data_IF_557841843050
#
_entry.id   IF_557841843050
#
_cell.length_a   1.000
_cell.length_b   1.000
_cell.length_c   1.000
_cell.angle_alpha   90.00
_cell.angle_beta   90.00
_cell.angle_gamma   90.00
#
_symmetry.space_group_name_H-M   'P 1'
#
loop_
_entity.id
_entity.type
_entity.pdbx_description
1 polymer ?
#
# COMPACT_ATOMS: atom_id res chain seq x y z
N UNK A 1 6.29 -54.52 -5.11
CA UNK A 1 6.49 -53.57 -6.29
C UNK A 1 5.38 -52.78 -5.07
N UNK A 2 5.51 -51.89 -4.34
CA UNK A 2 4.03 -51.41 -3.55
C UNK A 2 4.76 -50.10 -4.33
N UNK A 3 3.52 -49.61 -4.98
CA UNK A 3 3.31 -47.93 -5.53
C UNK A 3 3.85 -46.91 -4.63
N UNK A 4 4.90 -46.40 -5.26
CA UNK A 4 5.30 -44.82 -4.41
C UNK A 4 4.03 -43.90 -4.56
N UNK A 5 3.51 -43.61 -3.47
CA UNK A 5 2.21 -42.61 -2.82
C UNK A 5 3.55 -41.50 -3.05
N UNK A 6 3.32 -40.82 -4.25
CA UNK A 6 3.33 -39.67 -4.88
C UNK A 6 2.81 -38.68 -4.10
N UNK A 7 3.08 -38.21 -2.44
CA UNK A 7 3.07 -36.60 -1.95
C UNK A 7 2.78 -35.81 -2.37
N UNK A 8 1.77 -35.70 -3.61
CA UNK A 8 1.34 -34.18 -3.75
C UNK A 8 0.03 -33.73 -2.86
N UNK A 9 1.12 -33.67 -1.81
CA UNK A 9 0.54 -31.87 -1.35
C UNK A 9 1.31 -31.13 -0.42
N UNK A 10 2.36 -30.70 -0.91
CA UNK A 10 3.22 -29.80 -0.57
C UNK A 10 2.83 -28.25 0.23
N UNK A 11 1.82 -28.26 1.26
CA UNK A 11 1.14 -27.11 1.58
C UNK A 11 1.83 -26.46 2.22
N UNK A 12 1.74 -25.22 1.67
CA UNK A 12 2.22 -23.76 2.36
C UNK A 12 1.83 -23.82 3.87
N UNK A 13 3.10 -23.56 4.72
CA UNK A 13 2.62 -23.71 6.21
C UNK A 13 1.75 -22.62 6.58
N UNK A 14 0.77 -23.35 7.51
CA UNK A 14 -0.30 -22.39 7.49
C UNK A 14 0.00 -21.01 8.19
N UNK A 15 1.12 -21.09 9.06
CA UNK A 15 1.89 -19.65 9.65
C UNK A 15 2.26 -18.77 8.17
N UNK A 16 2.48 -19.19 7.32
CA UNK A 16 3.05 -18.45 6.09
C UNK A 16 1.69 -18.12 5.36
N UNK A 17 0.43 -18.81 5.56
CA UNK A 17 -0.74 -18.30 4.62
C UNK A 17 -1.64 -17.29 5.68
N UNK A 18 -1.27 -17.28 7.23
CA UNK A 18 -1.67 -16.17 7.99
C UNK A 18 -1.06 -14.88 7.78
N UNK A 19 0.42 -14.86 7.76
CA UNK A 19 1.15 -13.82 7.12
C UNK A 19 0.75 -13.49 5.78
N UNK A 20 0.28 -13.73 5.24
CA UNK A 20 0.03 -13.24 3.74
C UNK A 20 -1.58 -12.67 4.30
N UNK A 21 -2.01 -12.80 5.14
CA UNK A 21 -4.13 -12.49 5.38
C UNK A 21 -3.36 -11.53 5.64
N UNK A 22 -2.70 -11.28 6.88
CA UNK A 22 -2.42 -10.36 7.93
C UNK A 22 -1.94 -8.83 7.32
N UNK A 23 -0.82 -9.35 5.96
CA UNK A 23 -0.31 -8.20 5.18
C UNK A 23 -1.55 -7.71 3.95
N UNK A 24 -2.51 -8.89 3.91
CA UNK A 24 -3.64 -8.03 3.15
C UNK A 24 -4.19 -7.35 4.28
N UNK A 25 -5.33 -7.33 5.30
CA UNK A 25 -5.65 -6.71 5.86
C UNK A 25 -5.15 -5.20 6.62
N UNK A 26 -3.58 -5.36 6.69
CA UNK A 26 -2.85 -3.98 6.48
C UNK A 26 -3.42 -2.95 5.18
N UNK A 27 -3.06 -4.05 4.71
CA UNK A 27 -3.14 -3.01 3.35
C UNK A 27 -4.67 -2.45 2.81
N UNK A 28 -5.29 -3.36 3.48
CA UNK A 28 -6.90 -2.29 3.19
C UNK A 28 -7.26 -1.61 4.33
N UNK A 29 -6.52 -1.97 5.36
CA UNK A 29 -6.78 -0.53 6.39
C UNK A 29 -6.11 0.36 5.83
N UNK A 30 -4.97 0.60 5.41
CA UNK A 30 -4.26 1.51 4.83
C UNK A 30 -5.05 2.47 3.62
N UNK A 31 -6.10 1.02 2.82
CA UNK A 31 -6.66 1.73 1.61
C UNK A 31 -7.76 2.41 2.32
N UNK A 32 -8.26 2.08 3.37
CA UNK A 32 -9.58 2.46 4.09
C UNK A 32 -8.97 3.78 4.65
N UNK A 33 -8.12 3.92 5.19
CA UNK A 33 -7.25 5.25 6.27
C UNK A 33 -7.18 6.38 4.91
N UNK A 34 -6.29 6.15 3.35
CA UNK A 34 -6.13 7.04 2.83
C UNK A 34 -7.57 7.43 1.93
N UNK A 35 -8.81 6.51 1.82
CA UNK A 35 -10.12 7.25 1.13
C UNK A 35 -10.36 8.18 2.40
N UNK A 36 -10.36 7.74 3.64
CA UNK A 36 -10.66 8.64 4.84
C UNK A 36 -10.32 9.77 5.14
N UNK A 37 -9.09 9.86 4.40
CA UNK A 37 -8.26 11.29 4.89
C UNK A 37 -8.44 11.95 3.77
N UNK A 38 -9.26 11.32 2.30
CA UNK A 38 -9.33 12.77 1.34
C UNK A 38 -10.25 13.91 1.41
N UNK A 39 -11.56 13.72 2.16
CA UNK A 39 -12.05 14.92 2.32
C UNK A 39 -11.43 15.74 3.37
N UNK A 40 -10.44 14.98 4.59
CA UNK A 40 -9.77 15.87 5.15
C UNK A 40 -7.99 16.21 4.62
N UNK A 41 -8.11 16.04 3.45
CA UNK A 41 -7.07 16.66 2.52
C UNK A 41 -6.48 18.15 3.21
N UNK A 42 -7.30 18.82 2.58
CA UNK A 42 -6.98 20.52 2.98
C UNK A 42 -6.94 20.83 4.55
N UNK A 43 -7.26 20.17 5.29
CA UNK A 43 -7.47 20.67 6.47
C UNK A 43 -5.65 20.44 6.89
N UNK A 44 -5.28 19.06 6.86
CA UNK A 44 -4.12 19.17 7.38
C UNK A 44 -2.88 19.77 6.90
N UNK A 45 -3.05 20.98 6.22
CA UNK A 45 -2.67 21.59 6.14
C UNK A 45 -2.15 23.22 6.38
N UNK A 46 -3.19 23.38 7.31
CA UNK A 46 -3.27 24.02 8.40
C UNK A 46 -2.97 25.81 8.29
N UNK A 47 -3.51 25.91 7.14
CA UNK A 47 -3.74 27.50 6.44
C UNK A 47 -2.79 27.81 5.51
N UNK A 48 -1.77 26.61 4.94
CA UNK A 48 -0.85 27.09 4.02
C UNK A 48 -0.61 25.96 3.01
N UNK A 49 -1.69 26.16 2.09
CA UNK A 49 -2.20 24.92 0.98
C UNK A 49 -1.44 25.41 0.02
N UNK A 50 -1.31 24.07 -0.34
CA UNK A 50 -0.45 24.15 -1.80
C UNK A 50 -1.58 24.43 -3.07
N UNK A 51 -1.33 24.81 -3.52
CA UNK A 51 -2.12 24.97 -5.04
C UNK A 51 -3.08 23.97 -5.43
N UNK A 52 -4.37 24.16 -5.60
CA UNK A 52 -5.62 23.35 -5.52
C UNK A 52 -5.79 22.52 -6.57
N UNK A 53 -5.02 22.85 -7.81
CA UNK A 53 -4.41 21.55 -8.20
C UNK A 53 -3.71 20.53 -8.19
N UNK A 54 -2.65 21.07 -6.60
CA UNK A 54 -2.25 19.80 -6.01
C UNK A 54 -2.54 19.22 -5.45
N UNK A 55 -3.32 19.65 -4.32
CA UNK A 55 -4.15 18.83 -3.85
C UNK A 55 -5.31 17.96 -4.07
N UNK A 56 -6.05 18.42 -5.46
CA UNK A 56 -6.65 17.93 -5.95
C UNK A 56 -6.11 16.30 -6.71
N UNK A 57 -4.89 16.72 -6.77
CA UNK A 57 -4.26 15.54 -7.87
C UNK A 57 -4.33 14.62 -6.78
N UNK A 58 -3.47 15.11 -5.27
CA UNK A 58 -3.14 14.42 -4.24
C UNK A 58 -4.29 13.48 -3.69
N UNK A 59 -5.47 14.43 -3.89
CA UNK A 59 -6.56 13.59 -3.51
C UNK A 59 -7.15 12.03 -4.15
N UNK A 60 -7.16 12.84 -5.50
CA UNK A 60 -6.97 11.37 -6.66
C UNK A 60 -6.22 10.49 -6.13
N UNK A 61 -4.81 10.98 -6.12
CA UNK A 61 -3.98 9.51 -5.46
C UNK A 61 -4.25 8.84 -5.02
N UNK A 62 -4.91 9.19 -3.64
CA UNK A 62 -4.91 8.62 -2.22
C UNK A 62 -6.59 8.14 -2.91
N UNK A 63 -7.44 8.08 -3.32
CA UNK A 63 -8.72 7.84 -3.23
C UNK A 63 -8.14 6.26 -4.81
N UNK A 64 -7.74 6.81 -5.67
CA UNK A 64 -7.42 5.69 -6.24
C UNK A 64 -6.51 4.22 -5.96
N UNK A 65 -5.02 5.38 -5.39
CA UNK A 65 -4.93 3.73 -4.74
C UNK A 65 -5.33 2.71 -3.73
N UNK A 66 -5.85 3.76 -2.68
CA UNK A 66 -6.89 3.11 -1.30
C UNK A 66 -7.95 2.44 -2.42
N UNK A 67 -8.39 2.59 -3.55
CA UNK A 67 -9.71 1.44 -3.67
C UNK A 67 -8.62 0.31 -4.00
N UNK A 68 -7.64 0.71 -4.83
CA UNK A 68 -6.78 -0.62 -5.30
C UNK A 68 -6.22 -1.51 -4.34
N UNK A 69 -6.17 -0.79 -3.24
CA UNK A 69 -5.69 -1.60 -1.82
C UNK A 69 -6.29 -2.62 -1.49
N UNK A 70 -7.47 -2.26 -1.93
CA UNK A 70 -8.85 -2.84 -1.36
C UNK A 70 -9.44 -3.94 -1.81
N UNK A 71 -9.01 -3.83 -3.26
CA UNK A 71 -9.41 -4.58 -4.40
C UNK A 71 -9.35 -6.18 -3.69
N UNK A 72 -10.17 -7.13 -4.16
CA UNK A 72 -10.48 -8.60 -3.97
C UNK A 72 -9.57 -9.26 -4.79
N UNK A 73 -8.09 -8.90 -5.12
CA UNK A 73 -7.07 -9.78 -5.55
C UNK A 73 -7.22 -11.43 -6.70
N UNK A 74 -7.73 -11.78 -5.11
CA UNK A 74 -8.47 -13.57 -5.25
C UNK A 74 -9.33 -13.45 -6.39
N UNK A 75 -10.36 -12.53 -7.06
CA UNK A 75 -11.69 -13.19 -7.56
C UNK A 75 -11.15 -12.47 -9.20
N UNK A 76 -9.91 -11.67 -8.90
CA UNK A 76 -9.55 -11.25 -10.52
C UNK A 76 -8.50 -12.28 -11.51
N UNK A 77 -9.79 -12.91 -12.45
CA UNK A 77 -9.11 -14.09 -13.05
C UNK A 77 -8.69 -14.19 -14.52
N UNK A 78 -9.03 -12.88 -15.01
CA UNK A 78 -8.39 -12.15 -15.96
C UNK A 78 -7.16 -12.25 -16.18
N UNK A 79 -5.98 -12.93 -16.68
CA UNK A 79 -4.87 -12.62 -17.08
C UNK A 79 -4.24 -11.14 -17.11
N UNK A 80 -4.50 -10.87 -18.51
CA UNK A 80 -4.23 -9.20 -18.60
C UNK A 80 -4.60 -8.52 -18.06
N UNK A 81 -6.20 -8.44 -17.20
CA UNK A 81 -6.57 -6.92 -16.50
C UNK A 81 -5.80 -7.66 -14.82
N UNK A 82 -5.37 -8.67 -14.48
CA UNK A 82 -4.18 -8.56 -13.17
C UNK A 82 -3.32 -8.22 -13.47
N UNK A 83 -2.54 -8.34 -14.57
CA UNK A 83 -0.92 -7.81 -14.96
C UNK A 83 -0.98 -6.79 -14.84
N UNK A 84 -2.11 -6.12 -15.81
CA UNK A 84 -2.56 -4.21 -15.43
C UNK A 84 -2.32 -3.80 -14.16
N UNK A 85 -3.43 -3.97 -13.35
CA UNK A 85 -4.01 -3.94 -11.89
C UNK A 85 -2.37 -3.98 -11.37
N UNK A 86 -1.67 -5.21 -11.43
CA UNK A 86 -0.30 -6.05 -10.34
C UNK A 86 0.43 -4.53 -10.88
N UNK A 87 0.96 -4.17 -12.13
CA UNK A 87 1.76 -3.42 -12.47
C UNK A 87 1.40 -1.67 -12.02
N UNK A 88 -0.03 -1.49 -11.99
CA UNK A 88 -0.72 0.02 -11.39
C UNK A 88 -0.22 -0.12 -9.66
N UNK A 89 -0.90 -1.24 -9.36
CA UNK A 89 -0.21 -1.18 -7.85
C UNK A 89 1.20 -1.09 -7.26
N UNK A 90 2.17 -1.86 -8.32
CA UNK A 90 3.45 -1.52 -7.57
C UNK A 90 3.94 -0.06 -8.02
N UNK A 91 3.32 0.58 -9.25
CA UNK A 91 3.93 1.73 -9.77
C UNK A 91 3.20 2.57 -8.34
N UNK A 92 2.07 2.73 -8.45
CA UNK A 92 1.57 3.27 -7.37
C UNK A 92 1.95 3.15 -5.98
N UNK A 93 2.29 2.10 -5.81
CA UNK A 93 3.16 1.77 -4.34
C UNK A 93 4.44 2.43 -3.97
N UNK A 94 5.29 2.58 -5.26
CA UNK A 94 6.44 3.11 -5.32
C UNK A 94 6.14 4.67 -5.05
N UNK A 95 5.26 4.98 -6.44
CA UNK A 95 5.04 6.47 -6.06
C UNK A 95 4.12 6.88 -4.62
N UNK A 96 3.84 6.64 -4.17
CA UNK A 96 2.72 6.66 -2.74
C UNK A 96 3.81 6.81 -1.89
N UNK A 97 5.53 6.28 -1.73
CA UNK A 97 6.90 6.23 -1.16
C UNK A 97 7.09 7.86 -1.24
N UNK A 98 7.35 8.26 -2.28
CA UNK A 98 7.80 9.44 -2.51
C UNK A 98 6.69 10.41 -2.59
N UNK A 99 5.87 10.10 -2.55
CA UNK A 99 4.79 11.25 -2.19
C UNK A 99 4.87 11.61 -0.51
N UNK A 100 4.60 10.59 0.45
CA UNK A 100 4.86 10.78 1.63
C UNK A 100 6.12 11.00 2.40
N UNK A 101 7.22 10.57 1.28
CA UNK A 101 8.47 11.39 1.91
C UNK A 101 8.31 13.07 1.52
N UNK A 102 8.07 13.22 0.15
CA UNK A 102 7.58 14.77 -0.19
C UNK A 102 7.49 15.50 1.02
N UNK A 103 5.41 15.14 1.61
CA UNK A 103 4.94 15.18 2.26
C UNK A 103 5.51 15.59 3.96
N UNK A 104 6.47 14.76 4.24
CA UNK A 104 7.53 14.95 5.12
C UNK A 104 8.41 16.24 5.21
N UNK A 105 8.88 16.38 3.97
CA UNK A 105 9.75 17.59 3.90
C UNK A 105 9.74 18.78 3.55
N UNK A 106 8.23 18.66 3.33
CA UNK A 106 7.37 20.08 3.44
C UNK A 106 6.58 20.39 5.04
N UNK A 107 6.56 19.21 5.99
CA UNK A 107 6.17 19.63 7.31
C UNK A 107 7.37 19.44 7.93
N UNK A 108 8.25 19.31 7.62
CA UNK A 108 9.50 19.64 8.35
C UNK A 108 10.17 21.15 8.11
N UNK A 109 10.20 21.36 7.20
CA UNK A 109 10.36 22.72 6.37
C UNK A 109 9.66 24.41 7.45
N UNK A 110 8.06 23.28 7.22
CA UNK A 110 7.27 24.57 8.44
C UNK A 110 7.37 24.58 9.64
N UNK A 111 7.38 22.64 10.06
CA UNK A 111 7.72 23.09 11.89
C UNK A 111 9.36 23.95 11.88
N UNK A 112 10.15 23.69 10.81
CA UNK A 112 11.84 24.58 11.03
C UNK A 112 11.36 25.89 11.50
N UNK A 113 10.60 26.79 10.13
CA UNK A 113 10.02 27.86 9.96
C UNK A 113 9.65 28.49 11.52
N UNK A 114 8.77 27.20 12.29
CA UNK A 114 7.72 27.87 13.18
C UNK A 114 8.63 27.60 14.43
N UNK A 115 10.23 27.29 14.46
CA UNK A 115 11.11 27.27 15.22
C UNK A 115 10.75 25.88 16.23
N UNK A 116 9.90 25.13 15.57
CA UNK A 116 9.36 23.86 16.40
C UNK A 116 10.69 22.37 16.07
N UNK A 117 10.76 21.49 17.12
CA UNK A 117 11.43 20.58 16.74
C UNK A 117 10.95 19.31 15.75
N UNK A 118 11.61 19.20 14.92
CA UNK A 118 10.40 18.31 13.62
C UNK A 118 9.90 16.59 14.78
N UNK A 119 8.47 16.56 14.33
CA UNK A 119 8.73 15.18 14.69
C UNK A 119 8.90 13.91 13.92
N UNK A 120 8.91 12.62 15.00
CA UNK A 120 9.21 11.87 14.47
C UNK A 120 8.23 11.32 12.81
N UNK A 121 8.82 10.78 12.26
CA UNK A 121 8.03 10.26 10.66
C UNK A 121 7.07 8.80 11.52
N UNK A 122 7.53 8.50 12.14
CA UNK A 122 7.06 7.14 12.95
C UNK A 122 5.95 6.32 12.16
N UNK A 123 4.98 7.46 12.07
CA UNK A 123 3.44 6.84 11.25
C UNK A 123 3.32 7.06 10.09
N UNK A 124 4.41 7.96 9.22
CA UNK A 124 4.36 8.24 7.41
C UNK A 124 5.01 7.01 7.45
N UNK A 125 6.59 6.57 7.97
CA UNK A 125 7.14 5.29 7.88
C UNK A 125 6.64 4.22 7.53
N UNK A 126 5.78 3.55 8.79
CA UNK A 126 4.78 2.58 8.68
C UNK A 126 3.76 2.71 7.62
N UNK A 127 3.37 3.76 7.43
CA UNK A 127 2.30 3.49 6.18
C UNK A 127 3.23 3.21 4.76
N UNK A 128 4.28 3.86 4.59
CA UNK A 128 5.22 3.34 3.60
C UNK A 128 5.69 1.85 3.20
N UNK A 129 6.19 1.50 4.63
CA UNK A 129 6.42 -0.11 4.29
C UNK A 129 5.13 -0.97 4.15
N UNK A 130 4.19 -0.47 5.10
CA UNK A 130 2.95 -1.23 4.96
C UNK A 130 2.34 -1.26 2.77
N UNK A 131 2.53 0.06 2.60
CA UNK A 131 1.96 -0.11 0.84
C UNK A 131 3.13 -0.64 0.03
N UNK A 132 4.32 -0.57 0.67
CA UNK A 132 4.96 -0.81 -0.36
C UNK A 132 5.33 -2.95 -0.38
N UNK A 133 5.46 -3.06 1.32
CA UNK A 133 4.53 -4.64 1.17
C UNK A 133 3.47 -5.03 0.16
N UNK A 134 2.45 -4.05 -0.37
CA UNK A 134 1.50 -5.08 -0.51
C UNK A 134 1.86 -5.80 -2.24
N UNK A 135 2.95 -4.91 -3.26
CA UNK A 135 3.30 -5.15 -4.39
C UNK A 135 3.46 -7.12 -3.73
N UNK A 136 4.61 -7.27 -3.35
CA UNK A 136 4.54 -8.72 -3.25
C UNK A 136 3.72 -9.53 -2.32
N UNK A 137 3.24 -9.05 -1.75
CA UNK A 137 2.14 -9.76 -0.93
C UNK A 137 0.71 -10.01 -1.69
N UNK A 138 0.74 -9.68 -2.71
CA UNK A 138 -0.50 -9.46 -4.00
C UNK A 138 0.42 -10.72 -4.83
N UNK A 139 1.61 -10.81 -5.19
CA UNK A 139 2.54 -11.61 -6.07
C UNK A 139 2.20 -12.62 -5.56
N UNK A 140 2.84 -13.05 -4.34
CA UNK A 140 2.89 -14.57 -3.66
C UNK A 140 1.51 -14.71 -3.05
N UNK A 141 0.20 -13.80 -3.28
CA UNK A 141 -1.17 -14.78 -3.11
C UNK A 141 -1.57 -15.45 -4.25
N UNK A 142 -1.36 -14.94 -5.60
CA UNK A 142 -1.16 -15.71 -6.41
C UNK A 142 -0.42 -16.83 -7.29
N UNK A 143 1.14 -16.45 -6.70
CA UNK A 143 2.48 -17.67 -7.23
C UNK A 143 2.63 -18.18 -5.69
N UNK A 144 2.40 -19.00 -5.16
CA UNK A 144 2.15 -19.26 -3.98
C UNK A 144 3.90 -20.15 -3.98
N UNK A 145 4.22 -20.57 -5.17
CA UNK A 145 5.48 -21.83 -4.89
C UNK A 145 6.64 -20.76 -5.14
N UNK A 146 6.27 -19.29 -5.45
CA UNK A 146 7.78 -18.42 -5.51
C UNK A 146 8.13 -18.25 -3.96
N UNK A 147 7.34 -18.40 -2.75
CA UNK A 147 8.28 -18.78 -1.54
C UNK A 147 8.71 -19.96 -1.53
N UNK A 148 9.03 -21.21 -2.21
CA UNK A 148 10.09 -22.16 -2.05
C UNK A 148 11.61 -21.38 -2.81
#
# INVERSE_FOLDING_TARGET
>A
MTPATFHSNSEIPAETRKGLAYSRAAGVAVGLFLIALVPFNAARWGGHQPPAALLNAEAIYFLVYGVLLILPWRKITGKMLWRTLFTLLAVLSAGFAFLMVIDLMFQNLYASEAGLKPAPPACQSLMIFTALIQAPTVLFLRHPHALR
#
